data_IF_612531546978
#
_entry.id   IF_612531546978
#
_cell.length_a   1.000
_cell.length_b   1.000
_cell.length_c   1.000
_cell.angle_alpha   90.00
_cell.angle_beta   90.00
_cell.angle_gamma   90.00
#
_symmetry.space_group_name_H-M   'P 1'
#
loop_
_entity.id
_entity.type
_entity.pdbx_description
1 polymer ?
#
# COMPACT_ATOMS: atom_id res chain seq x y z
N UNK A 1 19.37 -20.75 -11.07
CA UNK A 1 18.26 -20.39 -11.29
C UNK A 1 17.70 -18.88 -10.54
N UNK A 2 17.49 -18.46 -12.04
CA UNK A 2 17.35 -16.89 -11.86
C UNK A 2 16.63 -16.49 -11.57
N UNK A 3 15.78 -16.36 -10.86
CA UNK A 3 14.35 -15.53 -10.25
C UNK A 3 13.67 -14.70 -10.34
N UNK A 4 14.78 -13.74 -11.50
CA UNK A 4 14.22 -12.28 -11.80
C UNK A 4 14.27 -12.32 -13.26
N UNK A 5 14.07 -13.30 -14.25
CA UNK A 5 13.93 -13.10 -15.63
C UNK A 5 12.46 -13.72 -16.00
N UNK A 6 11.35 -12.45 -16.20
CA UNK A 6 10.10 -12.17 -16.50
C UNK A 6 10.09 -13.20 -18.21
N UNK A 7 11.32 -13.67 -18.92
CA UNK A 7 10.65 -14.74 -20.05
C UNK A 7 10.82 -15.95 -20.03
N UNK A 8 10.85 -16.24 -18.20
CA UNK A 8 10.34 -17.88 -17.92
C UNK A 8 8.93 -17.37 -17.47
N UNK A 9 8.08 -15.94 -17.19
CA UNK A 9 7.37 -16.22 -16.27
C UNK A 9 6.04 -16.71 -17.29
N UNK A 10 4.73 -17.00 -16.63
CA UNK A 10 4.05 -18.08 -17.19
C UNK A 10 3.39 -17.57 -16.34
N UNK A 11 1.50 -17.41 -16.59
CA UNK A 11 0.21 -17.64 -15.32
C UNK A 11 -0.04 -18.44 -15.01
N UNK A 12 0.48 -18.63 -13.44
CA UNK A 12 0.26 -20.25 -12.90
C UNK A 12 -1.30 -20.64 -12.83
N UNK A 13 -2.32 -20.41 -13.23
CA UNK A 13 -3.44 -20.79 -13.07
C UNK A 13 -4.32 -20.24 -12.06
N UNK A 14 -4.11 -19.24 -11.68
CA UNK A 14 -4.24 -18.91 -9.84
C UNK A 14 -4.85 -17.18 -10.16
N UNK A 15 -6.16 -17.40 -9.09
CA UNK A 15 -6.73 -16.26 -9.07
C UNK A 15 -7.34 -15.97 -8.30
N UNK A 16 -8.10 -14.61 -7.16
CA UNK A 16 -8.26 -14.64 -6.18
C UNK A 16 -9.34 -13.26 -6.80
N UNK A 17 -10.57 -13.64 -6.34
CA UNK A 17 -11.97 -12.57 -6.81
C UNK A 17 -12.03 -12.01 -5.30
N UNK A 18 -11.62 -10.38 -5.86
CA UNK A 18 -11.76 -9.71 -4.53
C UNK A 18 -13.35 -8.08 -4.21
N UNK A 19 -13.66 -8.99 -5.25
CA UNK A 19 -15.26 -8.08 -5.73
C UNK A 19 -16.00 -8.16 -4.68
N UNK A 20 -16.09 -9.10 -3.77
CA UNK A 20 -17.34 -9.41 -2.23
C UNK A 20 -16.68 -7.73 -0.88
N UNK A 21 -15.65 -7.18 -1.60
CA UNK A 21 -14.42 -6.13 -0.65
C UNK A 21 -14.74 -4.96 -0.97
N UNK A 22 -13.98 -4.71 -2.62
CA UNK A 22 -13.38 -4.04 -3.27
C UNK A 22 -14.17 -3.50 -5.17
N UNK A 23 -14.78 -3.15 -5.02
CA UNK A 23 -15.24 -2.43 -6.42
C UNK A 23 -13.73 -1.44 -7.23
N UNK A 24 -13.02 -1.02 -6.43
CA UNK A 24 -12.20 -0.44 -7.49
C UNK A 24 -10.53 -1.11 -6.84
N UNK A 25 -10.21 -2.04 -7.01
CA UNK A 25 -9.06 -2.19 -6.33
C UNK A 25 -7.87 -1.70 -7.45
N UNK A 26 -6.72 -0.52 -7.12
CA UNK A 26 -6.02 -0.48 -7.65
C UNK A 26 -4.21 -0.59 -7.66
N UNK A 27 -4.15 -1.15 -6.26
CA UNK A 27 -2.94 -1.35 -6.10
C UNK A 27 -2.93 -2.93 -4.75
N UNK A 28 -2.04 -3.46 -5.14
CA UNK A 28 -1.54 -4.91 -4.42
C UNK A 28 -0.47 -4.57 -3.44
N UNK A 29 -0.45 -5.02 -1.93
CA UNK A 29 1.00 -4.72 -1.37
C UNK A 29 1.22 -6.36 -0.43
N UNK A 30 2.49 -6.66 -0.54
CA UNK A 30 2.06 -7.79 0.46
C UNK A 30 2.84 -7.53 1.63
N UNK A 31 3.03 -8.52 2.55
CA UNK A 31 3.89 -8.42 4.01
C UNK A 31 4.85 -9.20 3.56
N UNK A 32 6.00 -8.84 3.46
CA UNK A 32 7.38 -9.11 3.19
C UNK A 32 7.30 -10.83 3.18
N UNK A 33 6.57 -11.52 4.30
CA UNK A 33 6.54 -13.15 4.35
C UNK A 33 5.86 -13.67 3.25
N UNK A 34 4.74 -12.88 2.58
CA UNK A 34 3.96 -13.21 1.72
C UNK A 34 2.04 -14.02 2.41
N UNK A 35 2.74 -13.78 3.48
CA UNK A 35 1.27 -14.24 4.09
C UNK A 35 -0.22 -13.53 4.51
N UNK A 36 0.38 -11.79 3.88
CA UNK A 36 -0.75 -11.19 4.07
C UNK A 36 -0.91 -10.30 3.20
N UNK A 37 -1.44 -9.93 2.22
CA UNK A 37 -2.10 -9.35 0.81
C UNK A 37 -2.75 -8.20 1.49
N UNK A 38 -2.70 -7.18 0.75
CA UNK A 38 -3.50 -5.96 1.16
C UNK A 38 -3.70 -5.04 -0.33
N UNK A 39 -5.03 -4.88 -0.18
CA UNK A 39 -5.71 -4.09 -1.86
C UNK A 39 -6.47 -2.83 -1.08
N UNK A 40 -6.03 -1.93 -1.85
CA UNK A 40 -6.51 -0.69 -2.10
C UNK A 40 -7.26 -0.23 -2.83
N UNK A 41 -8.46 -0.15 -2.30
CA UNK A 41 -9.68 0.48 -3.21
C UNK A 41 -9.54 2.15 -3.32
N UNK A 42 -9.62 2.46 -4.76
CA UNK A 42 -9.45 3.72 -5.07
C UNK A 42 -10.74 4.94 -4.44
N UNK A 43 -12.14 4.60 -5.13
CA UNK A 43 -13.05 4.97 -4.76
C UNK A 43 -13.54 5.24 -3.44
N UNK A 44 -13.58 3.59 -2.65
CA UNK A 44 -13.94 3.35 -1.36
C UNK A 44 -12.92 3.65 -0.52
N UNK A 45 -11.75 4.51 -0.73
CA UNK A 45 -10.63 4.99 0.33
C UNK A 45 -10.30 3.69 1.18
N UNK A 46 -10.67 2.21 0.85
CA UNK A 46 -10.48 1.59 2.29
C UNK A 46 -9.61 0.44 1.33
N UNK A 47 -9.03 0.14 2.46
CA UNK A 47 -7.57 -0.83 2.58
C UNK A 47 -7.59 -1.78 3.00
N UNK A 48 -8.46 -2.95 1.98
CA UNK A 48 -8.61 -3.97 2.75
C UNK A 48 -7.30 -5.56 3.12
N UNK A 49 -7.03 -5.95 4.12
CA UNK A 49 -6.33 -7.37 4.68
C UNK A 49 -6.96 -8.41 4.10
N UNK A 50 -5.80 -9.22 3.39
CA UNK A 50 -6.33 -10.73 3.19
C UNK A 50 -5.07 -11.26 3.78
N UNK A 51 -5.45 -12.23 4.50
CA UNK A 51 -4.40 -13.78 5.00
C UNK A 51 -4.10 -14.73 4.07
N UNK A 52 -3.16 -15.56 3.60
CA UNK A 52 -2.72 -16.45 3.04
C UNK A 52 -2.26 -17.25 3.70
N UNK A 53 -2.81 -18.96 3.56
CA UNK A 53 -2.56 -19.87 4.10
C UNK A 53 -1.08 -20.38 3.63
N UNK A 54 -1.07 -20.02 2.52
CA UNK A 54 0.13 -20.62 1.52
C UNK A 54 1.17 -19.28 1.48
N UNK A 55 2.25 -18.93 1.91
CA UNK A 55 3.12 -17.37 1.20
C UNK A 55 2.90 -17.56 -0.07
N UNK A 56 2.58 -16.18 -0.79
CA UNK A 56 2.38 -16.10 -1.96
C UNK A 56 1.98 -16.84 -3.05
N UNK A 57 1.06 -17.29 -2.10
CA UNK A 57 -0.67 -18.26 -3.13
C UNK A 57 -1.44 -17.51 -2.81
N UNK A 58 -1.77 -16.49 -3.79
CA UNK A 58 -3.25 -15.40 -3.66
C UNK A 58 -4.77 -16.74 -3.90
N UNK A 59 -4.61 -17.91 -4.39
CA UNK A 59 -5.45 -18.48 -4.45
C UNK A 59 -5.94 -19.34 -2.92
N UNK A 60 -4.93 -19.08 -2.08
CA UNK A 60 -5.38 -19.38 -0.41
C UNK A 60 -5.68 -18.27 0.12
N UNK A 61 -5.97 -17.20 -0.37
CA UNK A 61 -6.02 -15.73 0.39
C UNK A 61 -7.52 -15.75 0.54
N UNK A 62 -7.73 -15.21 2.04
CA UNK A 62 -8.93 -14.79 2.49
C UNK A 62 -9.24 -13.48 3.40
N UNK A 63 -10.71 -12.74 2.84
CA UNK A 63 -10.89 -11.68 4.15
C UNK A 63 -10.53 -11.70 5.35
N UNK A 64 -9.61 -11.20 5.85
CA UNK A 64 -9.69 -11.27 7.19
C UNK A 64 -10.54 -10.59 8.35
N UNK A 65 -11.50 -9.75 7.94
CA UNK A 65 -12.42 -9.37 8.11
C UNK A 65 -11.89 -7.60 9.10
N UNK A 66 -10.85 -7.53 8.24
CA UNK A 66 -9.90 -6.57 8.70
C UNK A 66 -9.61 -5.54 7.77
N UNK A 67 -9.88 -3.90 7.96
CA UNK A 67 -9.70 -2.94 6.89
C UNK A 67 -9.56 -1.92 7.53
N UNK A 68 -9.45 -0.80 6.95
CA UNK A 68 -8.99 0.86 7.13
C UNK A 68 -9.26 1.56 5.94
N UNK A 69 -10.28 2.52 6.67
CA UNK A 69 -11.00 3.46 6.12
C UNK A 69 -10.01 4.72 6.12
N UNK A 70 -9.18 5.19 5.01
CA UNK A 70 -8.63 6.38 4.87
C UNK A 70 -9.10 7.74 3.92
N UNK A 71 -10.61 7.62 4.14
CA UNK A 71 -11.40 8.72 3.39
C UNK A 71 -11.75 10.14 3.98
N UNK A 72 -11.06 9.68 5.58
CA UNK A 72 -10.95 11.17 6.28
C UNK A 72 -9.52 12.28 5.77
N UNK A 73 -8.78 11.12 5.17
CA UNK A 73 -7.32 12.17 4.81
C UNK A 73 -7.04 12.53 3.20
N UNK A 74 -8.09 11.43 2.48
CA UNK A 74 -7.81 11.68 0.67
C UNK A 74 -9.21 10.64 0.02
N UNK A 75 -9.87 11.35 -0.77
CA UNK A 75 -11.05 10.96 -1.49
C UNK A 75 -10.63 9.85 -2.39
N UNK A 76 -9.67 9.74 -3.01
CA UNK A 76 -8.90 8.57 -4.11
C UNK A 76 -7.56 8.20 -3.56
N UNK A 77 -7.28 7.12 -2.55
CA UNK A 77 -6.44 6.54 -2.36
C UNK A 77 -6.03 5.54 -3.26
N UNK A 78 -4.07 5.79 -3.55
CA UNK A 78 -4.11 4.84 -4.96
C UNK A 78 -2.51 3.94 -4.26
N UNK A 79 -2.07 4.07 -3.24
CA UNK A 79 -0.90 3.16 -2.60
C UNK A 79 -0.43 3.06 -1.49
N UNK A 80 0.15 2.29 -0.75
CA UNK A 80 0.29 1.95 0.89
C UNK A 80 2.06 1.40 0.15
N UNK A 81 2.59 2.00 1.35
CA UNK A 81 3.94 1.58 1.72
C UNK A 81 4.34 0.91 3.32
N UNK A 82 4.97 -0.42 3.65
CA UNK A 82 4.94 -0.67 4.91
C UNK A 82 6.68 -0.07 5.09
N UNK A 83 6.93 0.36 6.42
CA UNK A 83 8.43 0.17 6.94
C UNK A 83 8.65 -1.25 7.14
N UNK A 84 10.14 -1.25 7.06
CA UNK A 84 10.35 -2.77 7.46
C UNK A 84 9.73 -3.55 8.31
N UNK A 85 9.70 -3.02 9.74
CA UNK A 85 8.90 -4.02 10.85
C UNK A 85 7.58 -4.11 10.51
N UNK A 86 7.09 -3.47 9.82
CA UNK A 86 5.49 -3.42 9.58
C UNK A 86 4.66 -2.19 10.76
N UNK A 87 5.52 -1.48 11.48
CA UNK A 87 4.73 -0.31 12.90
C UNK A 87 4.14 0.55 12.03
N UNK A 88 4.76 1.08 11.16
CA UNK A 88 4.46 1.88 10.24
C UNK A 88 4.14 2.05 8.67
N UNK A 89 2.61 2.60 8.21
CA UNK A 89 2.14 2.40 6.94
C UNK A 89 2.00 3.92 6.19
N UNK A 90 2.51 4.11 5.57
CA UNK A 90 2.57 5.25 4.23
C UNK A 90 1.35 5.11 3.52
N UNK A 91 0.67 6.23 3.25
CA UNK A 91 -0.31 5.88 2.32
C UNK A 91 -0.57 7.23 1.35
N UNK A 92 -0.62 7.14 0.20
CA UNK A 92 -0.89 8.24 -0.92
C UNK A 92 -1.68 8.43 -1.78
N UNK A 93 -2.35 9.76 -1.46
CA UNK A 93 -3.37 10.23 -1.44
C UNK A 93 -3.37 11.27 -3.14
N UNK A 94 -4.43 10.51 -4.03
CA UNK A 94 -4.24 11.14 -5.51
C UNK A 94 -4.59 12.10 -5.33
N UNK A 95 -5.99 12.52 -4.81
CA UNK A 95 -6.84 13.40 -5.34
C UNK A 95 -6.28 15.18 -4.57
N UNK A 96 -5.54 15.01 -3.25
CA UNK A 96 -4.58 16.01 -2.37
C UNK A 96 -3.56 16.19 -3.06
N UNK A 97 -2.75 14.98 -3.50
CA UNK A 97 -1.34 14.94 -3.56
C UNK A 97 -0.63 14.73 -2.26
N UNK A 98 -0.89 13.64 -1.76
CA UNK A 98 -0.01 14.02 -0.20
C UNK A 98 0.11 12.62 0.24
N UNK A 99 1.54 12.20 0.80
CA UNK A 99 1.88 11.30 1.88
C UNK A 99 1.32 10.98 2.81
N UNK A 100 0.47 10.23 3.61
CA UNK A 100 0.08 10.27 4.56
C UNK A 100 0.70 9.01 5.79
N UNK A 101 1.30 9.58 6.72
CA UNK A 101 1.83 8.29 7.73
C UNK A 101 0.70 7.89 8.86
N UNK A 102 0.63 6.39 9.07
CA UNK A 102 -0.43 6.12 10.02
C UNK A 102 1.24 4.76 11.17
N UNK A 103 0.56 5.32 12.07
CA UNK A 103 1.24 3.91 13.12
C UNK A 103 0.07 2.71 13.35
N UNK A 104 0.66 1.54 13.46
CA UNK A 104 0.40 0.42 13.76
C UNK A 104 0.84 -0.28 14.87
N UNK A 105 -0.15 0.46 16.19
CA UNK A 105 0.32 0.75 16.88
C UNK A 105 -1.01 0.82 18.45
N UNK A 106 -1.94 0.80 17.07
CA UNK A 106 -3.70 1.04 18.36
C UNK A 106 -3.47 0.04 19.10
N UNK A 107 -4.66 -0.41 20.03
CA UNK A 107 -5.38 -1.28 20.70
C UNK A 107 -4.16 -2.87 20.59
N UNK A 108 -3.82 -3.16 21.08
CA UNK A 108 -2.82 -4.35 21.05
C UNK A 108 -2.11 -4.12 19.99
N UNK A 109 -0.56 -3.22 19.79
CA UNK A 109 -0.12 -3.08 19.18
C UNK A 109 0.44 -4.38 18.18
N UNK A 110 -0.05 -4.64 17.06
CA UNK A 110 -0.08 -5.48 16.03
C UNK A 110 0.72 -5.21 14.23
N UNK A 111 1.99 -5.16 14.29
CA UNK A 111 2.99 -5.01 13.11
C UNK A 111 1.76 -5.35 11.93
N UNK A 112 1.93 -4.75 11.22
CA UNK A 112 1.18 -5.33 9.70
C UNK A 112 -0.41 -5.76 9.60
N UNK A 113 -0.65 -5.09 10.77
CA UNK A 113 -2.59 -5.31 10.59
C UNK A 113 -2.97 -3.70 10.80
N UNK A 114 -3.61 -3.68 9.28
CA UNK A 114 -4.31 -2.52 9.24
C UNK A 114 -5.86 -2.26 9.89
N UNK A 115 -6.09 -2.92 10.77
CA UNK A 115 -7.49 -2.66 11.79
C UNK A 115 -6.96 -1.90 12.86
N UNK A 116 -5.68 -1.52 13.34
CA UNK A 116 -4.52 -1.29 14.23
C UNK A 116 -4.52 -0.02 13.82
N UNK A 117 -4.24 0.58 12.50
CA UNK A 117 -3.30 1.91 12.46
C UNK A 117 -4.08 2.33 13.06
N UNK A 118 -3.37 3.76 13.31
CA UNK A 118 -3.94 5.33 13.88
C UNK A 118 -3.41 6.47 12.93
N UNK A 119 -3.88 7.14 12.87
CA UNK A 119 -3.19 8.23 11.38
C UNK A 119 -2.46 9.22 12.59
N UNK A 120 -1.33 9.32 12.19
CA UNK A 120 -0.08 9.96 12.87
C UNK A 120 -0.20 11.45 12.83
N UNK A 121 -0.90 11.95 12.51
CA UNK A 121 -1.11 13.33 11.97
C UNK A 121 -0.26 13.99 11.14
N UNK A 122 1.08 13.28 10.35
CA UNK A 122 2.16 13.53 10.07
C UNK A 122 1.76 12.73 8.48
N UNK A 123 1.96 14.37 7.61
CA UNK A 123 1.95 14.35 6.27
C UNK A 123 2.94 15.12 5.17
N UNK A 124 3.20 14.62 4.27
CA UNK A 124 3.84 15.64 3.58
C UNK A 124 3.05 15.91 1.85
N UNK A 125 2.66 16.93 1.91
CA UNK A 125 2.10 17.56 0.59
C UNK A 125 3.01 17.69 -1.01
N UNK A 126 3.29 16.80 -1.73
CA UNK A 126 3.69 17.27 -2.62
C UNK A 126 3.41 17.43 -4.20
N UNK A 127 2.41 17.91 -3.69
CA UNK A 127 1.40 18.83 -5.09
C UNK A 127 2.51 19.71 -5.41
N UNK A 128 3.30 20.47 -5.12
CA UNK A 128 3.97 21.39 -5.78
C UNK A 128 4.96 20.70 -7.45
N UNK A 129 5.20 19.55 -6.56
CA UNK A 129 5.71 18.85 -8.26
C UNK A 129 5.00 17.68 -8.74
N UNK A 130 4.39 17.26 -7.93
CA UNK A 130 3.62 15.68 -8.09
C UNK A 130 2.37 16.50 -8.04
N UNK A 131 1.60 16.17 -9.68
CA UNK A 131 -0.14 16.50 -9.97
C UNK A 131 -0.33 14.84 -10.44
N UNK A 132 -1.37 14.33 -9.50
CA UNK A 132 -2.11 13.20 -9.74
C UNK A 132 -1.02 11.81 -9.78
N UNK A 133 -0.68 12.07 -8.54
CA UNK A 133 0.32 11.14 -7.66
C UNK A 133 -0.26 9.50 -7.96
N UNK A 134 0.25 8.52 -8.32
CA UNK A 134 -0.28 7.03 -8.64
C UNK A 134 0.40 6.06 -8.15
N UNK A 135 2.08 6.55 -7.80
CA UNK A 135 2.85 5.66 -7.26
C UNK A 135 3.70 6.07 -6.15
N UNK A 136 3.64 5.41 -4.85
CA UNK A 136 4.35 5.57 -4.00
C UNK A 136 5.53 4.36 -3.74
N UNK A 137 6.76 4.38 -3.53
CA UNK A 137 7.84 3.41 -3.00
C UNK A 137 8.77 4.29 -1.87
N UNK A 138 9.37 3.26 -0.93
CA UNK A 138 10.37 3.66 -0.15
C UNK A 138 11.41 2.88 -0.09
N UNK A 139 12.84 3.86 -0.01
CA UNK A 139 13.49 2.54 0.18
C UNK A 139 13.93 1.78 1.63
N UNK A 140 14.31 0.42 1.40
CA UNK A 140 14.43 -0.38 2.79
C UNK A 140 14.63 0.40 3.78
N UNK A 141 16.20 1.15 3.36
CA UNK A 141 16.65 1.63 4.91
C UNK A 141 16.11 2.47 5.72
N UNK A 142 14.84 3.34 5.01
CA UNK A 142 13.78 4.57 5.13
C UNK A 142 14.57 5.95 4.70
N UNK A 143 15.67 5.75 4.06
CA UNK A 143 16.44 7.15 3.63
C UNK A 143 15.35 8.05 2.80
N UNK A 144 14.83 7.51 2.12
CA UNK A 144 14.57 8.15 0.42
C UNK A 144 13.04 7.30 0.13
N UNK A 145 12.43 8.28 -0.77
CA UNK A 145 10.97 7.81 -0.83
C UNK A 145 10.64 8.12 -2.50
N UNK A 146 9.74 7.89 -2.87
CA UNK A 146 9.47 8.29 -4.43
C UNK A 146 7.79 8.18 -4.72
N UNK A 147 7.55 8.91 -5.74
CA UNK A 147 6.23 9.03 -5.83
C UNK A 147 6.47 9.45 -7.48
N UNK A 148 5.21 8.63 -8.05
CA UNK A 148 4.80 8.95 -10.02
C UNK A 148 4.05 9.47 -9.60
N UNK A 149 4.23 10.66 -11.07
CA UNK A 149 3.00 11.98 -11.31
C UNK A 149 2.41 11.39 -12.47
N UNK A 150 1.45 10.73 -12.69
CA UNK A 150 1.15 10.47 -14.10
C UNK A 150 0.28 11.83 -15.14
N UNK A 151 0.32 13.10 -14.43
CA UNK A 151 0.07 14.06 -15.26
C UNK A 151 1.05 14.85 -16.27
N UNK A 152 2.78 14.34 -15.49
CA UNK A 152 3.94 15.18 -15.79
C UNK A 152 4.81 14.17 -16.17
N UNK A 153 3.90 12.52 -16.20
CA UNK A 153 4.93 11.30 -16.14
C UNK A 153 6.49 11.42 -15.53
N UNK A 154 6.40 11.84 -14.68
CA UNK A 154 7.61 12.28 -13.66
C UNK A 154 7.72 11.63 -12.31
N UNK A 155 8.82 10.87 -12.54
CA UNK A 155 9.17 10.54 -10.95
C UNK A 155 10.02 11.43 -10.18
N UNK A 156 9.22 11.46 -8.87
CA UNK A 156 10.03 12.23 -7.94
C UNK A 156 11.02 11.91 -6.67
N UNK A 157 11.76 12.06 -6.31
CA UNK A 157 12.50 11.78 -5.12
C UNK A 157 12.74 12.30 -3.82
N UNK A 158 12.46 12.62 -2.86
CA UNK A 158 12.68 12.77 -1.40
C UNK A 158 13.81 12.24 -0.77
N UNK A 159 14.18 12.99 0.13
CA UNK A 159 15.22 12.52 1.24
C UNK A 159 14.90 12.78 2.52
N UNK A 160 14.79 11.77 3.53
CA UNK A 160 14.34 12.07 4.49
C UNK A 160 15.98 12.39 5.27
N UNK A 161 15.17 13.30 6.18
CA UNK A 161 16.15 13.78 6.95
C UNK A 161 16.22 12.85 8.57
N UNK A 162 17.84 12.10 9.10
CA UNK A 162 17.67 11.42 10.56
C UNK A 162 17.21 12.42 11.24
#
# INVERSE_FOLDING_TARGET
MTYWDISTAFYSGKSFYIGSQSTSGLSVCFKPDGFIMYIVDYFNTTIFQYTLSIPWDISTAVYSGKSLDVGKQDSESVAISFNPNGSIMHMLGHYNNTVFRYNLNGKKHTPWDVSSAVYSRIKLDVSAQNHYSEGLFFSSDGSKFYTLASQTNTVYQYTLSI
#
